data_IF_259814772158
#
_entry.id   IF_259814772158
#
_cell.length_a   1.000
_cell.length_b   1.000
_cell.length_c   1.000
_cell.angle_alpha   90.00
_cell.angle_beta   90.00
_cell.angle_gamma   90.00
#
_symmetry.space_group_name_H-M   'P 1'
#
loop_
_entity.id
_entity.type
_entity.pdbx_description
1 polymer ?
#
# COMPACT_ATOMS: atom_id res chain seq x y z
N UNK A 1 36.64 58.63 32.82
CA UNK A 1 36.25 57.69 33.32
C UNK A 1 34.47 57.45 32.65
N UNK A 2 33.97 57.90 32.69
CA UNK A 2 32.28 57.64 32.15
C UNK A 2 32.12 57.91 30.27
N UNK A 3 33.57 57.77 29.47
CA UNK A 3 33.64 57.57 28.38
C UNK A 3 34.00 56.72 27.94
N UNK A 4 34.96 55.87 28.79
CA UNK A 4 35.37 54.73 28.82
C UNK A 4 34.53 53.56 29.16
N UNK A 5 33.59 53.63 29.86
CA UNK A 5 32.80 52.71 30.26
C UNK A 5 31.26 52.90 28.91
N UNK A 6 31.09 53.92 28.23
CA UNK A 6 29.93 54.12 27.27
C UNK A 6 30.94 53.72 26.47
N UNK A 7 32.16 53.29 25.84
CA UNK A 7 32.64 52.30 24.95
C UNK A 7 32.86 51.13 25.06
N UNK A 8 33.07 50.62 26.42
CA UNK A 8 32.92 49.57 26.81
C UNK A 8 31.08 48.48 26.36
N UNK A 9 30.54 49.79 27.47
CA UNK A 9 28.79 49.09 26.73
C UNK A 9 28.36 49.11 25.24
N UNK A 10 28.76 49.88 24.17
CA UNK A 10 28.56 49.56 23.41
C UNK A 10 29.02 48.98 22.83
N UNK A 11 30.69 48.70 23.18
CA UNK A 11 31.52 47.17 21.89
C UNK A 11 30.59 46.01 22.40
N UNK A 12 30.47 45.94 23.62
CA UNK A 12 29.41 45.13 24.58
C UNK A 12 28.31 44.37 23.79
N UNK A 13 27.46 45.34 23.52
CA UNK A 13 26.07 45.70 22.72
C UNK A 13 26.20 45.13 21.52
N UNK A 14 27.02 45.58 20.67
CA UNK A 14 27.32 45.05 19.47
C UNK A 14 28.04 44.22 19.38
N UNK A 15 28.32 43.70 20.27
CA UNK A 15 29.13 42.28 19.87
C UNK A 15 27.97 41.11 20.21
N UNK A 16 27.25 41.83 21.18
CA UNK A 16 26.15 40.80 21.25
C UNK A 16 25.05 40.44 20.81
N UNK A 17 24.73 41.24 19.65
CA UNK A 17 23.66 42.18 18.60
C UNK A 17 24.51 40.70 17.51
N UNK A 18 25.53 41.07 17.47
CA UNK A 18 26.46 40.35 16.37
C UNK A 18 26.81 39.09 16.11
N UNK A 19 26.68 38.72 17.69
CA UNK A 19 26.77 37.10 18.22
C UNK A 19 24.86 36.57 18.29
N UNK A 20 24.17 37.27 18.49
CA UNK A 20 22.97 36.75 17.93
C UNK A 20 22.54 36.61 16.81
N UNK A 21 22.98 37.59 15.89
CA UNK A 21 22.65 37.14 14.16
C UNK A 21 23.28 36.14 13.84
N UNK A 22 24.58 35.95 14.29
CA UNK A 22 25.00 35.00 13.35
C UNK A 22 24.32 33.73 13.96
N UNK A 23 24.17 33.37 15.51
CA UNK A 23 23.04 32.05 15.56
C UNK A 23 21.79 32.32 15.09
N UNK A 24 21.05 33.24 14.93
CA UNK A 24 19.81 33.47 14.08
C UNK A 24 20.16 32.91 12.49
N UNK A 25 20.92 33.40 12.10
CA UNK A 25 21.34 33.02 10.92
C UNK A 25 21.58 31.80 10.58
N UNK A 26 22.60 31.40 11.25
CA UNK A 26 23.25 29.59 11.16
C UNK A 26 22.21 28.86 11.43
N UNK A 27 20.76 29.70 12.77
CA UNK A 27 19.45 28.25 12.66
C UNK A 27 18.82 28.22 11.32
N UNK A 28 18.89 29.67 10.91
CA UNK A 28 18.08 30.00 9.46
C UNK A 28 18.32 28.90 8.34
N UNK A 29 19.92 28.82 8.02
CA UNK A 29 20.26 28.12 6.95
C UNK A 29 20.27 26.63 6.97
N UNK A 30 20.51 26.50 8.48
CA UNK A 30 20.03 25.02 9.34
C UNK A 30 18.55 24.58 9.00
N UNK A 31 17.88 25.53 9.16
CA UNK A 31 16.39 24.94 9.20
C UNK A 31 15.86 25.03 7.39
N UNK A 32 16.45 25.78 6.67
CA UNK A 32 16.38 25.63 4.98
C UNK A 32 16.85 24.18 4.44
N UNK A 33 18.12 23.67 5.03
CA UNK A 33 18.81 22.73 4.20
C UNK A 33 17.83 21.83 4.64
N UNK A 34 17.67 21.32 6.40
CA UNK A 34 16.73 20.39 6.91
C UNK A 34 15.56 20.29 6.03
N UNK A 35 14.81 21.42 5.47
CA UNK A 35 13.50 21.23 4.84
C UNK A 35 13.70 21.17 3.51
N UNK A 36 14.87 21.37 2.86
CA UNK A 36 14.95 21.27 1.55
C UNK A 36 15.19 19.41 1.55
N UNK A 37 15.92 19.33 2.56
CA UNK A 37 16.75 17.48 2.21
C UNK A 37 15.45 16.73 3.01
N UNK A 38 14.70 16.80 3.91
CA UNK A 38 14.10 15.82 4.36
C UNK A 38 12.34 15.93 3.47
N UNK A 39 11.65 17.44 3.61
CA UNK A 39 10.51 17.30 2.35
C UNK A 39 9.73 16.25 2.63
N UNK A 40 8.79 15.84 3.96
CA UNK A 40 8.22 15.11 3.87
C UNK A 40 6.58 15.50 4.29
N UNK A 41 5.89 16.37 3.76
CA UNK A 41 4.88 17.12 3.35
C UNK A 41 4.37 16.13 2.28
N UNK A 42 3.16 15.59 2.69
CA UNK A 42 2.03 14.38 1.56
C UNK A 42 1.03 13.88 2.80
N UNK A 43 0.23 12.86 1.72
CA UNK A 43 -0.50 11.64 2.01
C UNK A 43 0.38 10.66 2.22
N UNK A 44 -0.13 10.06 3.07
CA UNK A 44 0.73 8.31 3.31
C UNK A 44 -0.33 7.01 3.49
N UNK A 45 -0.06 6.10 3.15
CA UNK A 45 -0.05 4.93 3.93
C UNK A 45 0.61 4.48 4.85
N UNK A 46 0.29 4.56 6.21
CA UNK A 46 1.12 4.47 6.97
C UNK A 46 1.01 2.27 7.51
N UNK A 47 1.52 1.96 8.13
CA UNK A 47 1.91 0.45 8.73
C UNK A 47 2.17 0.41 9.76
N UNK A 48 1.54 -0.17 11.32
CA UNK A 48 2.49 0.04 12.34
C UNK A 48 2.00 -1.64 12.78
N UNK A 49 3.24 -1.72 14.02
CA UNK A 49 3.11 -3.15 14.50
C UNK A 49 2.28 -2.53 15.94
N UNK A 50 1.40 -3.43 16.33
CA UNK A 50 0.78 -3.36 17.46
C UNK A 50 0.66 -4.70 17.79
N UNK A 51 -0.57 -4.44 19.12
CA UNK A 51 -0.83 -5.84 20.33
C UNK A 51 -2.12 -6.01 20.15
N UNK A 52 -2.57 -6.90 19.80
CA UNK A 52 -3.99 -7.50 20.08
C UNK A 52 -4.07 -8.99 20.43
N UNK A 53 -5.12 -8.91 21.57
CA UNK A 53 -4.93 -10.46 22.35
C UNK A 53 -3.38 -10.89 22.34
N UNK A 54 -2.43 -10.33 22.56
CA UNK A 54 -1.29 -10.91 23.07
C UNK A 54 -0.22 -11.05 21.72
N UNK A 55 -0.92 -11.36 20.10
CA UNK A 55 -0.35 -11.77 19.55
C UNK A 55 0.44 -9.97 18.16
N UNK A 56 1.60 -9.69 17.74
CA UNK A 56 1.71 -8.81 17.15
C UNK A 56 0.93 -8.65 15.80
N UNK A 57 0.29 -7.78 15.29
CA UNK A 57 -0.99 -7.58 14.50
C UNK A 57 -0.14 -6.10 13.66
N UNK A 58 -0.67 -6.20 12.29
CA UNK A 58 0.15 -5.11 11.64
C UNK A 58 -1.27 -4.48 10.99
N UNK A 59 -1.38 -2.97 12.12
CA UNK A 59 -2.41 -2.10 11.39
C UNK A 59 -2.23 -1.46 10.31
N UNK A 60 -3.23 -0.88 9.55
CA UNK A 60 -2.69 0.28 8.59
C UNK A 60 -4.19 0.90 8.54
N UNK A 61 -3.55 2.81 8.36
CA UNK A 61 -4.04 4.01 8.17
C UNK A 61 -3.37 4.77 7.34
N UNK A 62 -4.87 5.71 6.28
CA UNK A 62 -4.05 7.15 5.84
C UNK A 62 -3.48 8.15 6.89
N UNK A 63 -2.47 8.36 6.14
CA UNK A 63 -1.84 9.62 7.49
C UNK A 63 -1.75 11.00 6.46
N UNK A 64 -1.85 11.68 6.94
CA UNK A 64 -1.62 13.51 6.32
C UNK A 64 -0.59 14.15 7.16
N UNK A 65 0.55 14.29 6.72
CA UNK A 65 1.59 14.96 7.29
C UNK A 65 2.20 16.25 6.81
N UNK A 66 1.96 17.10 6.99
CA UNK A 66 2.57 18.57 7.19
C UNK A 66 4.07 19.50 7.91
N UNK A 67 4.88 19.46 7.00
CA UNK A 67 6.35 20.35 7.72
C UNK A 67 6.03 21.46 7.08
N UNK A 68 6.45 22.32 8.48
CA UNK A 68 6.65 23.90 8.42
C UNK A 68 7.99 24.26 9.20
N UNK A 69 9.24 23.98 8.06
CA UNK A 69 10.39 24.09 8.19
C UNK A 69 10.81 23.13 8.90
N UNK A 70 11.34 22.66 10.22
CA UNK A 70 11.78 21.59 11.22
C UNK A 70 10.89 21.13 12.37
N UNK A 71 9.46 21.72 12.02
CA UNK A 71 8.56 21.26 12.61
C UNK A 71 7.55 20.54 12.19
N UNK A 72 6.91 19.06 12.86
CA UNK A 72 5.76 18.34 11.13
C UNK A 72 4.74 18.60 12.56
N UNK A 73 3.47 18.39 11.88
CA UNK A 73 2.37 17.63 11.96
C UNK A 73 1.55 17.17 11.27
N UNK A 74 0.97 16.12 11.58
CA UNK A 74 0.04 15.04 11.18
C UNK A 74 -1.10 14.64 11.63
N UNK A 75 -2.17 13.67 10.96
CA UNK A 75 -3.14 12.95 11.22
C UNK A 75 -3.17 11.84 11.21
N UNK A 76 -3.57 10.41 11.58
CA UNK A 76 -3.11 9.17 11.12
C UNK A 76 -4.74 8.89 11.51
N UNK A 77 -5.47 8.83 10.80
CA UNK A 77 -7.14 8.38 10.98
C UNK A 77 -6.95 6.52 11.15
N UNK A 78 -7.32 5.90 11.96
CA UNK A 78 -7.63 4.50 12.05
C UNK A 78 -8.49 4.04 11.94
N UNK A 79 -10.14 4.31 12.17
CA UNK A 79 -10.97 4.33 12.09
C UNK A 79 -11.48 5.29 11.96
N UNK A 80 -13.47 5.44 11.50
CA UNK A 80 -14.00 6.89 11.61
C UNK A 80 -14.26 7.12 12.69
N UNK A 81 -13.87 8.37 13.42
CA UNK A 81 -13.77 8.98 14.59
C UNK A 81 -12.82 8.69 15.58
N UNK A 82 -11.73 7.59 15.14
CA UNK A 82 -10.69 7.41 16.00
C UNK A 82 -9.79 7.49 15.08
N UNK A 83 -8.47 8.84 15.86
CA UNK A 83 -7.01 9.28 15.03
C UNK A 83 -6.27 9.85 15.87
N UNK A 84 -5.20 9.44 15.04
CA UNK A 84 -3.73 10.15 16.13
C UNK A 84 -3.06 11.17 15.59
N UNK A 85 -3.13 12.16 16.21
CA UNK A 85 -2.46 13.64 16.01
C UNK A 85 -0.29 13.32 15.93
N UNK A 86 0.16 13.50 15.25
CA UNK A 86 1.06 13.62 14.99
C UNK A 86 2.11 14.72 15.25
N UNK A 87 2.87 15.07 16.20
CA UNK A 87 3.64 16.23 16.33
C UNK A 87 5.10 15.92 16.54
N UNK A 88 5.90 16.56 15.69
CA UNK A 88 7.44 16.08 15.91
C UNK A 88 8.25 17.46 15.62
N UNK A 89 9.65 17.08 15.22
CA UNK A 89 10.39 17.93 14.64
C UNK A 89 11.35 16.84 13.62
N UNK A 90 12.06 17.50 12.43
CA UNK A 90 12.86 17.20 11.82
C UNK A 90 14.54 17.61 12.24
N UNK A 91 15.60 16.54 12.09
CA UNK A 91 16.72 17.15 12.69
C UNK A 91 17.72 15.82 11.40
N UNK A 92 19.26 16.12 11.63
CA UNK A 92 20.03 15.65 11.08
C UNK A 92 20.20 13.82 11.40
N UNK A 93 19.68 13.59 11.88
CA UNK A 93 19.81 12.36 12.92
C UNK A 93 18.07 11.17 12.18
N UNK A 94 17.27 12.36 11.79
CA UNK A 94 16.02 11.92 11.04
C UNK A 94 14.76 12.97 12.06
N UNK A 95 13.45 12.20 12.17
CA UNK A 95 12.41 12.49 12.75
C UNK A 95 12.29 12.00 14.00
N UNK A 96 11.92 12.92 14.95
CA UNK A 96 11.77 12.53 16.51
C UNK A 96 10.40 13.19 16.78
N UNK A 97 9.12 12.58 17.93
CA UNK A 97 8.14 13.33 17.95
C UNK A 97 7.23 12.91 19.00
N UNK A 98 5.78 13.19 19.10
CA UNK A 98 4.99 12.37 20.38
C UNK A 98 3.85 12.29 19.14
N UNK A 99 2.95 11.17 19.76
CA UNK A 99 1.56 10.99 18.68
C UNK A 99 0.68 10.88 20.00
N UNK A 100 -0.25 11.77 19.82
CA UNK A 100 -1.44 11.41 20.68
C UNK A 100 -2.73 11.25 20.28
N UNK A 101 -3.55 10.37 20.88
CA UNK A 101 -4.96 10.16 20.89
C UNK A 101 -6.25 11.58 20.47
N UNK A 102 -6.40 12.29 19.13
CA UNK A 102 -7.63 13.65 19.00
C UNK A 102 -8.81 13.64 19.83
N UNK A 103 -9.00 12.32 20.27
CA UNK A 103 -10.30 11.94 21.09
C UNK A 103 -10.14 12.61 22.64
N UNK A 104 -10.81 13.50 23.43
CA UNK A 104 -10.41 13.59 24.80
C UNK A 104 -10.52 12.08 25.48
N UNK A 105 -11.22 11.72 25.23
CA UNK A 105 -11.94 10.09 25.43
C UNK A 105 -10.66 9.13 25.68
N UNK A 106 -9.86 9.17 24.85
CA UNK A 106 -8.51 8.28 24.31
C UNK A 106 -7.13 9.04 24.83
N UNK A 107 -6.22 8.70 26.26
CA UNK A 107 -5.86 9.18 26.64
C UNK A 107 -4.37 8.67 26.20
N UNK A 108 -4.37 7.65 24.87
CA UNK A 108 -3.21 7.26 24.68
C UNK A 108 -2.33 8.21 23.62
N UNK A 109 -0.77 8.18 24.24
CA UNK A 109 0.22 8.86 23.93
C UNK A 109 1.37 8.26 23.98
N UNK A 110 2.20 8.76 22.70
CA UNK A 110 3.34 8.37 22.76
C UNK A 110 4.64 9.08 21.99
N UNK A 111 5.48 7.91 21.83
CA UNK A 111 6.86 8.85 21.26
C UNK A 111 7.05 8.16 19.39
N UNK A 112 8.06 8.68 18.69
CA UNK A 112 8.20 8.21 17.75
C UNK A 112 9.81 8.16 17.34
N UNK A 113 10.61 7.82 16.48
CA UNK A 113 11.77 8.22 15.91
C UNK A 113 11.43 6.98 14.55
N UNK A 114 11.92 8.01 13.23
CA UNK A 114 11.42 7.79 11.30
C UNK A 114 12.70 8.53 11.31
N UNK A 115 13.03 7.23 10.22
CA UNK A 115 14.26 8.07 9.38
C UNK A 115 13.81 7.99 7.82
N UNK A 116 14.12 8.77 7.06
CA UNK A 116 13.60 9.06 6.14
C UNK A 116 14.27 8.35 4.72
N UNK A 117 13.92 7.73 3.92
CA UNK A 117 14.53 6.67 2.91
C UNK A 117 14.58 7.39 1.47
N UNK A 118 15.65 6.16 0.83
CA UNK A 118 16.06 7.30 -0.61
C UNK A 118 14.51 7.22 -1.26
N UNK A 119 13.73 6.50 -1.08
CA UNK A 119 12.17 6.41 -2.18
C UNK A 119 11.36 7.71 -1.18
N UNK A 120 11.48 8.61 -0.19
CA UNK A 120 10.88 9.29 0.28
C UNK A 120 9.62 8.78 1.36
N UNK A 121 9.69 7.70 1.83
CA UNK A 121 9.26 6.39 2.94
C UNK A 121 10.07 7.22 4.47
N UNK A 122 9.00 6.83 5.15
CA UNK A 122 9.51 6.97 6.42
C UNK A 122 9.97 5.50 7.14
N UNK A 123 10.63 5.30 8.52
CA UNK A 123 10.09 4.10 9.06
C UNK A 123 10.91 4.28 10.20
N UNK A 124 10.65 3.94 11.27
CA UNK A 124 11.50 4.03 12.07
C UNK A 124 10.40 3.04 13.68
N UNK A 125 10.69 3.55 14.16
CA UNK A 125 10.08 3.00 15.90
C UNK A 125 9.30 3.71 16.83
N UNK A 126 8.02 3.29 17.30
CA UNK A 126 6.97 3.91 18.16
C UNK A 126 6.94 3.36 19.40
N UNK A 127 6.82 4.17 20.74
CA UNK A 127 6.00 3.48 22.00
C UNK A 127 5.55 4.19 22.28
N UNK A 128 4.80 3.65 23.44
CA UNK A 128 3.35 4.64 23.75
C UNK A 128 2.38 3.66 24.56
N UNK A 129 1.78 4.66 25.58
CA UNK A 129 1.06 3.72 26.29
C UNK A 129 -0.57 3.93 25.70
N UNK A 130 -1.14 2.73 25.64
CA UNK A 130 -1.84 2.34 24.77
C UNK A 130 -3.29 2.49 26.01
N UNK A 131 -4.19 3.00 25.90
CA UNK A 131 -5.46 3.43 26.51
C UNK A 131 -6.56 2.16 27.13
N UNK A 132 -6.66 1.47 25.76
CA UNK A 132 -7.50 0.25 26.32
C UNK A 132 -7.25 -1.15 26.90
N UNK A 133 -5.76 -1.19 26.52
CA UNK A 133 -5.05 -2.39 27.21
C UNK A 133 -4.00 -2.03 28.18
N UNK A 134 -4.44 -0.64 29.07
CA UNK A 134 -3.58 -0.06 30.07
C UNK A 134 -2.62 -0.36 29.96
N UNK A 135 -1.59 -0.55 28.74
CA UNK A 135 0.02 -0.82 29.03
C UNK A 135 0.75 -0.20 28.07
N UNK A 136 2.02 -0.11 28.09
CA UNK A 136 3.23 0.59 26.77
C UNK A 136 3.31 -0.44 26.55
N UNK A 137 3.02 -0.31 24.44
CA UNK A 137 3.77 -1.07 23.74
C UNK A 137 5.07 -0.29 22.98
N UNK A 138 4.99 -0.95 22.28
CA UNK A 138 6.40 -0.27 21.07
C UNK A 138 6.25 -1.84 20.01
N UNK A 139 6.79 -0.81 18.81
CA UNK A 139 6.71 -1.20 17.45
C UNK A 139 7.42 -0.58 16.25
N UNK A 140 7.46 -1.45 15.46
CA UNK A 140 7.66 -0.74 14.06
C UNK A 140 6.39 0.30 12.98
N UNK A 141 6.95 1.07 13.03
CA UNK A 141 6.22 2.49 12.36
C UNK A 141 6.98 2.25 10.87
N UNK A 142 5.97 2.04 10.08
CA UNK A 142 6.32 2.50 8.35
C UNK A 142 5.22 3.61 7.82
N UNK A 143 5.91 4.71 6.88
CA UNK A 143 5.33 5.69 6.26
C UNK A 143 4.95 5.55 4.69
N UNK A 144 3.81 4.46 4.62
CA UNK A 144 4.64 4.71 2.83
C UNK A 144 4.10 5.68 1.99
N UNK A 145 4.99 6.69 1.36
CA UNK A 145 4.39 7.73 0.80
C UNK A 145 3.30 7.62 -0.47
N UNK A 146 2.36 8.01 -0.31
CA UNK A 146 1.07 7.88 -1.25
C UNK A 146 1.34 8.43 -2.51
N UNK A 147 1.39 7.82 -3.97
CA UNK A 147 2.04 8.59 -5.27
C UNK A 147 0.37 8.70 -6.10
N UNK A 148 0.58 9.67 -6.81
CA UNK A 148 -0.32 9.91 -7.51
C UNK A 148 0.00 8.82 -8.74
N UNK A 149 -0.75 7.86 -9.24
CA UNK A 149 -1.30 6.94 -10.19
C UNK A 149 -2.70 7.42 -11.17
N UNK A 150 -2.01 6.98 -11.99
CA UNK A 150 -2.99 7.03 -13.48
C UNK A 150 -3.03 5.39 -13.90
N UNK A 151 -4.60 4.94 -13.88
CA UNK A 151 -5.06 3.50 -14.13
C UNK A 151 -5.79 3.86 -15.50
N UNK A 152 -5.41 2.70 -16.22
CA UNK A 152 -6.44 2.69 -17.80
C UNK A 152 -5.84 1.67 -18.35
N UNK A 153 -6.98 1.29 -19.53
CA UNK A 153 -6.89 0.38 -20.30
C UNK A 153 -5.94 0.02 -21.46
N UNK A 154 -4.83 -1.00 -21.42
CA UNK A 154 -3.66 -1.10 -22.58
C UNK A 154 -4.24 -1.55 -23.83
N UNK A 155 -4.84 -0.82 -24.50
CA UNK A 155 -6.12 -1.87 -25.55
C UNK A 155 -5.05 -1.73 -26.61
N UNK A 156 -3.25 -1.31 -27.20
CA UNK A 156 -2.11 -1.78 -27.63
C UNK A 156 -1.22 -2.44 -27.28
N UNK A 157 -1.66 -3.16 -25.98
CA UNK A 157 -0.77 -4.06 -25.36
C UNK A 157 0.56 -3.54 -25.63
N UNK A 158 0.42 -1.94 -25.66
CA UNK A 158 1.90 -1.14 -25.34
C UNK A 158 2.65 -1.18 -23.91
N UNK A 159 2.25 -2.24 -22.51
CA UNK A 159 2.84 -2.48 -21.80
C UNK A 159 3.15 -4.54 -21.76
N UNK A 160 2.55 -5.13 -22.74
CA UNK A 160 2.98 -6.38 -22.66
C UNK A 160 4.45 -6.94 -21.99
N UNK A 161 5.77 -6.12 -22.65
CA UNK A 161 6.41 -6.57 -21.70
C UNK A 161 6.99 -6.34 -20.72
N UNK A 162 6.07 -5.08 -20.17
CA UNK A 162 6.60 -4.73 -18.66
C UNK A 162 5.50 -5.63 -17.79
N UNK A 163 4.25 -6.10 -18.25
CA UNK A 163 3.43 -7.04 -17.56
C UNK A 163 4.39 -8.52 -17.30
N UNK A 164 4.83 -8.63 -18.45
CA UNK A 164 4.96 -10.09 -18.60
C UNK A 164 6.44 -9.90 -17.67
N UNK A 165 7.39 -9.09 -17.58
CA UNK A 165 8.35 -8.86 -16.80
C UNK A 165 8.54 -8.86 -15.42
N UNK A 166 7.21 -7.96 -14.77
CA UNK A 166 6.59 -7.96 -13.68
C UNK A 166 5.98 -9.34 -13.41
N UNK A 167 5.33 -9.82 -13.55
CA UNK A 167 4.69 -11.31 -13.64
C UNK A 167 5.52 -12.17 -13.38
N UNK A 168 6.70 -12.46 -13.79
CA UNK A 168 7.82 -13.08 -13.94
C UNK A 168 8.37 -13.15 -12.42
N UNK A 169 8.84 -11.87 -12.05
CA UNK A 169 9.40 -11.50 -10.56
C UNK A 169 8.24 -11.92 -9.83
N UNK A 170 7.00 -11.87 -9.72
CA UNK A 170 6.09 -11.49 -8.58
C UNK A 170 5.57 -13.12 -8.65
N UNK A 171 5.09 -13.55 -9.78
CA UNK A 171 4.42 -14.73 -9.52
C UNK A 171 4.72 -16.02 -9.92
N UNK A 172 6.23 -15.80 -10.65
CA UNK A 172 7.08 -16.97 -10.98
C UNK A 172 7.39 -16.57 -12.69
N UNK A 173 8.19 -16.79 -12.99
CA UNK A 173 8.96 -17.06 -14.39
C UNK A 173 7.77 -18.27 -14.92
N UNK A 174 7.52 -17.65 -16.32
CA UNK A 174 6.51 -17.94 -17.26
C UNK A 174 5.34 -18.11 -16.52
N UNK A 175 5.08 -17.60 -15.35
CA UNK A 175 3.70 -17.53 -14.97
C UNK A 175 2.40 -16.80 -15.83
N UNK A 176 3.14 -15.72 -16.74
CA UNK A 176 2.17 -15.20 -17.82
C UNK A 176 3.33 -14.92 -18.87
N UNK A 177 2.41 -15.77 -20.21
CA UNK A 177 3.30 -15.47 -21.75
C UNK A 177 2.49 -15.10 -22.83
N UNK A 178 3.48 -14.50 -23.51
CA UNK A 178 2.47 -13.57 -24.70
C UNK A 178 1.09 -14.46 -25.60
N UNK A 179 1.18 -15.93 -24.92
CA UNK A 179 0.37 -16.91 -25.23
C UNK A 179 -1.41 -16.57 -24.66
N UNK A 180 -1.13 -15.83 -23.22
CA UNK A 180 -1.65 -15.98 -22.42
C UNK A 180 -2.99 -14.36 -22.79
N UNK A 181 -2.38 -13.68 -23.47
CA UNK A 181 -3.61 -12.30 -23.54
C UNK A 181 -3.83 -12.92 -25.25
N UNK A 182 -5.21 -12.25 -24.87
CA UNK A 182 -6.49 -13.20 -25.69
C UNK A 182 -7.28 -11.79 -26.43
N UNK A 183 -8.29 -11.46 -27.16
CA UNK A 183 -8.80 -10.80 -27.52
C UNK A 183 -9.88 -9.92 -26.64
N UNK A 184 -10.41 -11.21 -25.55
CA UNK A 184 -11.26 -11.09 -24.82
C UNK A 184 -10.90 -10.09 -23.35
N UNK A 185 -9.26 -10.21 -23.42
CA UNK A 185 -8.87 -9.64 -22.39
C UNK A 185 -8.75 -7.88 -21.84
N UNK A 186 -9.25 -8.03 -20.90
CA UNK A 186 -9.06 -6.30 -20.43
C UNK A 186 -8.13 -6.16 -19.09
N UNK A 187 -6.78 -5.49 -20.14
CA UNK A 187 -5.57 -5.35 -19.00
C UNK A 187 -5.96 -4.07 -18.92
N UNK A 188 -5.56 -3.43 -17.70
CA UNK A 188 -5.33 -2.83 -17.00
C UNK A 188 -3.71 -2.12 -16.73
N UNK A 189 -3.83 -0.80 -16.57
CA UNK A 189 -2.19 -0.66 -16.44
C UNK A 189 -2.50 0.65 -15.06
N UNK A 190 -1.72 0.58 -14.11
CA UNK A 190 -1.21 1.39 -13.32
C UNK A 190 0.59 2.34 -14.26
N UNK A 191 0.13 3.30 -13.70
CA UNK A 191 1.56 4.54 -14.06
C UNK A 191 1.48 4.90 -13.23
N UNK A 192 2.53 6.18 -12.84
CA UNK A 192 2.69 7.11 -11.64
C UNK A 192 2.28 8.18 -12.76
N UNK A 193 1.70 9.12 -12.18
CA UNK A 193 1.13 10.61 -12.96
C UNK A 193 2.25 11.30 -13.33
N UNK A 194 3.24 11.46 -12.53
CA UNK A 194 3.95 12.47 -13.01
C UNK A 194 5.53 12.46 -13.53
N UNK A 195 5.76 10.85 -13.60
CA UNK A 195 6.65 10.11 -14.36
C UNK A 195 6.54 9.22 -15.63
N UNK A 196 5.23 8.76 -15.56
CA UNK A 196 4.52 7.57 -16.45
C UNK A 196 5.35 6.58 -16.16
N UNK A 197 5.96 6.29 -15.11
CA UNK A 197 6.42 4.61 -14.65
C UNK A 197 5.59 3.97 -14.73
N UNK A 198 5.38 2.86 -15.40
CA UNK A 198 4.50 1.41 -15.00
C UNK A 198 4.68 0.93 -13.83
N UNK A 199 3.81 0.63 -13.05
CA UNK A 199 4.05 0.71 -11.40
C UNK A 199 2.85 -0.85 -10.91
N UNK A 200 2.32 -0.90 -12.10
CA UNK A 200 1.51 -2.76 -11.98
C UNK A 200 0.26 -2.50 -12.92
N UNK A 201 -0.36 -3.75 -13.13
CA UNK A 201 -1.43 -4.67 -13.82
C UNK A 201 -2.42 -4.70 -13.37
N UNK A 202 -3.55 -5.14 -13.55
CA UNK A 202 -4.40 -6.57 -13.95
C UNK A 202 -5.39 -7.04 -15.19
N UNK A 203 -5.20 -8.37 -14.92
CA UNK A 203 -6.06 -8.70 -16.12
C UNK A 203 -7.09 -9.16 -15.53
N UNK A 204 -8.19 -9.00 -16.84
CA UNK A 204 -9.65 -9.62 -16.52
C UNK A 204 -10.10 -10.07 -17.92
N UNK A 205 -11.07 -11.02 -17.73
CA UNK A 205 -12.06 -11.27 -18.86
C UNK A 205 -13.16 -12.04 -18.48
N UNK A 206 -14.10 -12.10 -19.83
CA UNK A 206 -15.60 -13.04 -19.65
C UNK A 206 -15.24 -14.12 -19.44
N UNK A 207 -16.07 -15.13 -18.73
CA UNK A 207 -16.11 -16.21 -18.58
C UNK A 207 -17.24 -16.90 -18.79
N UNK A 208 -17.33 -18.18 -20.06
CA UNK A 208 -18.48 -18.81 -20.39
C UNK A 208 -18.18 -20.17 -19.09
N UNK A 209 -19.25 -21.20 -18.81
CA UNK A 209 -19.35 -22.08 -18.57
C UNK A 209 -18.07 -22.99 -18.63
N UNK A 210 -17.65 -23.28 -20.03
CA UNK A 210 -16.29 -23.84 -20.71
C UNK A 210 -15.04 -23.21 -19.98
N UNK A 211 -15.16 -22.14 -20.52
CA UNK A 211 -13.85 -21.46 -20.11
C UNK A 211 -13.96 -21.07 -18.43
N UNK A 212 -14.64 -21.08 -17.41
CA UNK A 212 -14.88 -21.19 -16.01
C UNK A 212 -14.42 -22.39 -15.81
N UNK A 213 -14.43 -24.19 -16.36
CA UNK A 213 -14.19 -24.89 -16.02
C UNK A 213 -12.79 -25.38 -16.57
N UNK A 214 -12.22 -24.46 -17.16
CA UNK A 214 -10.53 -24.30 -17.97
C UNK A 214 -10.10 -23.66 -16.69
N UNK A 215 -10.56 -22.56 -16.14
CA UNK A 215 -9.53 -21.37 -15.33
C UNK A 215 -9.58 -22.20 -13.92
N UNK A 216 -10.75 -22.97 -13.77
CA UNK A 216 -10.78 -23.55 -11.95
C UNK A 216 -10.16 -24.91 -12.23
N UNK A 217 -9.68 -25.54 -13.32
CA UNK A 217 -8.72 -26.95 -13.14
C UNK A 217 -10.18 -28.10 -13.56
N UNK A 218 -11.39 -27.85 -13.59
CA UNK A 218 -12.44 -29.05 -13.32
C UNK A 218 -12.82 -28.77 -12.29
N UNK A 219 -12.21 -27.89 -11.09
CA UNK A 219 -12.92 -28.08 -9.76
C UNK A 219 -14.06 -27.96 -9.70
N UNK A 220 -14.66 -28.93 -9.00
CA UNK A 220 -16.42 -28.77 -8.50
C UNK A 220 -16.77 -27.72 -7.74
N UNK A 221 -17.83 -26.78 -8.99
CA UNK A 221 -17.70 -25.38 -8.79
C UNK A 221 -19.90 -25.44 -8.51
N UNK A 222 -20.52 -26.48 -8.54
CA UNK A 222 -22.02 -26.43 -8.66
C UNK A 222 -22.49 -25.63 -7.64
N UNK A 223 -22.21 -26.18 -6.50
CA UNK A 223 -22.67 -25.49 -5.42
C UNK A 223 -22.63 -24.02 -5.20
N UNK A 224 -21.99 -23.41 -6.26
CA UNK A 224 -21.97 -21.98 -6.22
C UNK A 224 -23.17 -21.41 -7.46
N UNK A 225 -23.85 -21.65 -7.68
CA UNK A 225 -25.45 -21.16 -8.18
C UNK A 225 -25.55 -19.80 -9.18
N UNK A 226 -24.78 -18.69 -8.23
CA UNK A 226 -24.69 -17.45 -8.96
C UNK A 226 -23.37 -17.25 -9.63
N UNK A 227 -22.10 -17.61 -9.41
CA UNK A 227 -20.90 -18.08 -10.68
C UNK A 227 -21.32 -19.28 -11.61
N UNK A 228 -22.51 -20.35 -11.34
CA UNK A 228 -22.43 -20.74 -12.62
C UNK A 228 -23.44 -20.32 -13.47
N UNK A 229 -24.26 -19.31 -12.96
CA UNK A 229 -25.60 -19.24 -14.03
C UNK A 229 -24.91 -17.66 -14.34
N UNK A 230 -23.91 -16.95 -13.84
CA UNK A 230 -23.80 -16.07 -14.70
C UNK A 230 -22.55 -16.07 -15.65
N UNK A 231 -22.46 -17.40 -15.30
CA UNK A 231 -21.26 -18.15 -16.90
C UNK A 231 -22.00 -18.49 -18.03
N UNK A 232 -23.49 -19.21 -17.38
CA UNK A 232 -23.94 -19.51 -18.54
C UNK A 232 -24.84 -18.43 -19.60
N UNK A 233 -24.61 -17.24 -18.60
CA UNK A 233 -25.51 -15.99 -19.44
C UNK A 233 -23.78 -15.31 -20.05
N UNK A 234 -22.86 -15.48 -20.33
CA UNK A 234 -21.55 -14.76 -20.64
C UNK A 234 -21.80 -13.41 -19.45
N UNK A 235 -22.03 -13.44 -18.28
CA UNK A 235 -22.19 -12.40 -17.59
C UNK A 235 -21.16 -12.23 -16.10
N UNK A 236 -19.95 -13.36 -16.31
CA UNK A 236 -18.95 -13.86 -15.60
C UNK A 236 -17.68 -13.40 -15.80
N UNK A 237 -17.36 -12.54 -15.06
CA UNK A 237 -15.83 -11.98 -14.78
C UNK A 237 -14.92 -12.33 -13.91
N UNK A 238 -14.15 -13.13 -14.42
CA UNK A 238 -12.32 -12.96 -13.68
C UNK A 238 -11.63 -12.06 -13.85
N UNK A 239 -11.17 -11.74 -12.45
CA UNK A 239 -9.80 -10.90 -12.77
C UNK A 239 -8.93 -12.21 -12.17
N UNK A 240 -8.06 -12.49 -13.60
CA UNK A 240 -6.96 -13.39 -13.24
C UNK A 240 -5.66 -13.30 -12.39
N UNK A 241 -5.54 -12.30 -12.56
CA UNK A 241 -3.86 -11.63 -12.31
C UNK A 241 -4.38 -10.01 -11.93
N UNK A 242 -3.56 -9.59 -10.75
CA UNK A 242 -3.22 -8.58 -10.22
C UNK A 242 -1.59 -8.77 -9.56
N UNK A 243 -1.15 -7.73 -10.26
CA UNK A 243 0.28 -7.59 -9.81
C UNK A 243 1.04 -5.72 -9.91
N UNK A 244 1.55 -5.82 -8.63
CA UNK A 244 1.84 -4.46 -8.11
C UNK A 244 3.62 -4.87 -8.12
N UNK A 245 4.42 -3.88 -8.81
CA UNK A 245 5.74 -3.70 -8.70
C UNK A 245 6.19 -3.76 -7.02
N UNK A 246 7.26 -4.68 -6.85
CA UNK A 246 7.65 -4.59 -5.25
C UNK A 246 7.79 -3.84 -4.31
N UNK A 247 8.56 -2.48 -5.14
CA UNK A 247 8.89 -1.42 -4.38
C UNK A 247 8.22 -0.54 -3.98
N UNK A 248 6.88 -0.30 -4.87
CA UNK A 248 5.68 0.56 -4.67
C UNK A 248 4.52 -0.71 -4.14
N UNK A 249 4.68 -1.49 -3.58
CA UNK A 249 3.48 -2.35 -2.57
C UNK A 249 3.47 -1.54 -1.26
N UNK A 250 1.93 -2.02 -0.99
CA UNK A 250 1.82 -0.99 0.48
C UNK A 250 1.33 0.69 0.04
N UNK A 251 1.08 0.72 -1.28
CA UNK A 251 0.75 2.34 -1.36
C UNK A 251 -0.25 2.44 -1.86
N UNK A 252 -1.20 1.38 -1.65
CA UNK A 252 -2.75 1.18 -2.23
C UNK A 252 -2.85 1.06 -3.88
N UNK A 253 -2.16 1.18 -4.43
CA UNK A 253 -1.59 0.66 -5.70
C UNK A 253 -2.85 -0.42 -6.15
N UNK A 254 -2.61 -1.83 -5.75
CA UNK A 254 -3.10 -2.90 -6.28
C UNK A 254 -4.96 -2.63 -5.45
N UNK A 255 -4.89 -1.90 -4.85
CA UNK A 255 -6.84 -1.44 -4.62
C UNK A 255 -7.28 -1.14 -5.68
N UNK A 256 -6.25 0.60 -6.13
CA UNK A 256 -6.88 1.35 -7.14
C UNK A 256 -7.13 0.75 -8.41
N UNK A 257 -6.39 -0.19 -9.11
CA UNK A 257 -6.40 -0.95 -9.64
C UNK A 257 -7.06 -1.59 -9.84
N UNK A 258 -7.97 -2.75 -9.24
CA UNK A 258 -9.06 -4.00 -8.77
C UNK A 258 -10.00 -3.12 -8.81
N UNK A 259 -9.95 -1.85 -8.23
CA UNK A 259 -11.71 -0.72 -7.96
C UNK A 259 -11.67 -0.42 -9.25
N UNK A 260 -10.46 -0.20 -9.97
CA UNK A 260 -10.95 0.62 -11.81
C UNK A 260 -11.54 -0.48 -12.49
N UNK A 261 -11.07 -1.51 -12.47
CA UNK A 261 -11.16 -2.81 -12.83
C UNK A 261 -13.25 -3.07 -12.82
N UNK A 262 -13.30 -3.22 -11.70
CA UNK A 262 -14.86 -3.70 -11.54
C UNK A 262 -15.68 -2.34 -11.13
N UNK A 263 -15.15 -1.23 -11.76
CA UNK A 263 -16.15 0.20 -11.97
C UNK A 263 -15.83 0.02 -13.71
N UNK A 264 -14.77 -0.41 -14.58
CA UNK A 264 -14.62 0.15 -15.96
C UNK A 264 -16.17 -0.44 -17.01
N UNK A 265 -16.17 0.33 -17.89
CA UNK A 265 -17.38 -0.08 -18.61
C UNK A 265 -16.85 -1.31 -19.56
N UNK A 266 -15.76 -1.84 -20.05
CA UNK A 266 -15.73 -2.96 -20.68
C UNK A 266 -16.70 -3.96 -19.39
N UNK A 267 -16.44 -4.19 -18.49
CA UNK A 267 -17.11 -4.76 -17.64
C UNK A 267 -18.52 -5.08 -16.63
N UNK A 268 -18.98 -3.80 -17.36
CA UNK A 268 -20.64 -3.33 -16.94
C UNK A 268 -21.25 -4.25 -16.95
N UNK A 269 -21.55 -5.21 -18.00
CA UNK A 269 -22.19 -6.09 -18.01
C UNK A 269 -22.04 -7.61 -17.26
N UNK A 270 -21.11 -7.52 -16.76
CA UNK A 270 -20.97 -8.30 -15.48
C UNK A 270 -21.83 -8.36 -13.91
N UNK A 271 -22.47 -9.51 -14.35
CA UNK A 271 -23.32 -9.56 -12.89
C UNK A 271 -22.65 -9.95 -11.76
N UNK A 272 -21.55 -11.36 -11.78
CA UNK A 272 -20.56 -11.99 -10.78
C UNK A 272 -19.42 -11.64 -11.88
N UNK A 273 -18.49 -10.69 -10.36
CA UNK A 273 -17.17 -10.94 -10.61
C UNK A 273 -16.07 -12.02 -9.55
N UNK A 274 -15.24 -12.84 -10.54
CA UNK A 274 -14.34 -13.53 -9.02
C UNK A 274 -13.40 -13.10 -9.42
N UNK A 275 -12.30 -13.69 -8.36
CA UNK A 275 -11.44 -13.82 -8.51
C UNK A 275 -10.19 -14.89 -7.54
N UNK A 276 -9.07 -15.25 -8.25
CA UNK A 276 -8.81 -16.44 -7.32
C UNK A 276 -7.24 -15.77 -7.21
N UNK A 277 -7.28 -15.77 -5.44
CA UNK A 277 -6.36 -15.14 -4.28
C UNK A 277 -5.30 -16.70 -4.26
N UNK A 278 -3.75 -16.10 -4.08
CA UNK A 278 -3.23 -17.10 -3.49
C UNK A 278 -2.99 -17.05 -2.24
N UNK A 279 -3.09 -18.51 -1.46
CA UNK A 279 -3.06 -18.21 -0.10
C UNK A 279 -1.73 -19.58 0.12
N UNK A 280 -0.39 -18.60 0.40
CA UNK A 280 1.05 -19.37 0.99
C UNK A 280 1.17 -19.50 2.40
N UNK A 281 2.80 -19.39 2.91
CA UNK A 281 2.93 -18.87 4.09
C UNK A 281 3.06 -17.79 4.93
N UNK A 282 2.61 -16.84 4.16
CA UNK A 282 2.14 -15.58 4.60
C UNK A 282 0.65 -15.55 4.53
N UNK A 283 -0.24 -16.21 4.08
CA UNK A 283 -1.29 -15.31 4.27
C UNK A 283 -2.02 -15.80 2.73
N UNK A 284 -2.77 -14.82 2.57
CA UNK A 284 -3.50 -14.47 1.22
C UNK A 284 -2.94 -12.46 0.69
N UNK A 285 -2.02 -13.41 -0.37
CA UNK A 285 -1.72 -12.68 -1.32
C UNK A 285 -2.35 -11.14 -1.23
N UNK A 286 -3.74 -11.22 -1.53
CA UNK A 286 -4.76 -9.83 -2.37
C UNK A 286 -5.89 -9.70 -1.62
N UNK A 287 -5.83 -11.11 -0.69
CA UNK A 287 -7.39 -11.47 0.20
C UNK A 287 -8.01 -9.70 0.76
N UNK A 288 -7.18 -8.96 1.39
CA UNK A 288 -7.25 -7.71 1.96
C UNK A 288 -7.74 -6.71 1.04
N UNK A 289 -7.12 -6.94 0.14
CA UNK A 289 -7.55 -5.59 -0.93
C UNK A 289 -9.37 -6.36 -2.02
N UNK A 290 -9.51 -7.18 -1.92
CA UNK A 290 -10.43 -7.60 -2.35
C UNK A 290 -11.37 -7.79 -1.57
N UNK A 291 -11.26 -8.32 -0.14
CA UNK A 291 -12.58 -7.75 0.80
C UNK A 291 -12.78 -6.55 1.17
N UNK A 292 -11.60 -5.54 0.83
CA UNK A 292 -12.16 -3.77 1.04
C UNK A 292 -12.89 -3.44 0.42
N UNK A 293 -12.96 -4.19 -0.95
CA UNK A 293 -13.81 -3.47 -2.27
C UNK A 293 -15.41 -4.30 -2.50
N UNK A 294 -15.56 -5.37 -1.21
CA UNK A 294 -16.29 -5.97 -1.11
C UNK A 294 -16.56 -7.06 -1.83
N UNK A 295 -16.04 -8.21 -2.41
CA UNK A 295 -15.46 -9.37 -2.38
C UNK A 295 -15.86 -9.62 -1.22
N UNK A 296 -16.35 -11.37 -1.30
CA UNK A 296 -16.91 -11.89 -0.30
C UNK A 296 -15.90 -13.17 -0.43
N UNK A 297 -14.63 -14.10 0.44
CA UNK A 297 -14.67 -15.20 0.35
C UNK A 297 -15.59 -16.59 0.17
N UNK A 298 -15.14 -16.91 -0.90
CA UNK A 298 -16.54 -18.05 -1.33
C UNK A 298 -16.07 -19.25 -0.82
N UNK A 299 -14.93 -19.76 -1.27
CA UNK A 299 -14.11 -21.19 -1.25
C UNK A 299 -12.39 -21.32 -1.40
N UNK A 300 -11.95 -22.33 -0.49
CA UNK A 300 -10.49 -22.43 -0.78
C UNK A 300 -10.26 -23.78 -1.32
N UNK A 301 -9.77 -23.79 -2.44
CA UNK A 301 -9.03 -24.83 -3.73
C UNK A 301 -7.53 -25.56 -2.73
N UNK A 302 -7.23 -26.21 -1.94
CA UNK A 302 -6.22 -27.01 -1.67
C UNK A 302 -5.37 -27.50 -3.31
N UNK A 303 -4.03 -27.19 -2.61
CA UNK A 303 -2.92 -27.72 -3.53
C UNK A 303 -3.26 -27.17 -5.07
N UNK A 304 -3.98 -25.83 -5.29
CA UNK A 304 -4.84 -25.86 -6.59
C UNK A 304 -3.77 -25.82 -7.92
N UNK A 305 -2.26 -25.57 -7.45
CA UNK A 305 -1.51 -25.60 -8.69
C UNK A 305 -0.20 -26.96 -8.74
N UNK A 306 -0.79 -27.71 -8.06
CA UNK A 306 0.17 -28.44 -7.67
C UNK A 306 0.39 -29.37 -9.07
N UNK A 307 -0.63 -30.21 -9.68
CA UNK A 307 0.12 -30.70 -10.63
C UNK A 307 0.67 -30.23 -12.07
N UNK A 308 -0.11 -28.96 -12.21
CA UNK A 308 0.27 -27.83 -13.24
C UNK A 308 1.63 -27.41 -12.89
N UNK A 309 1.90 -27.45 -11.53
CA UNK A 309 3.76 -27.46 -11.02
C UNK A 309 4.43 -28.57 -11.60
N UNK A 310 4.13 -29.11 -11.63
CA UNK A 310 4.94 -30.37 -12.38
C UNK A 310 5.09 -30.28 -13.32
N UNK A 311 3.94 -30.67 -14.15
CA UNK A 311 3.78 -30.71 -16.07
C UNK A 311 4.65 -29.67 -16.41
N UNK A 312 4.12 -28.11 -16.08
CA UNK A 312 5.05 -27.23 -16.77
C UNK A 312 6.71 -27.04 -16.04
N UNK A 313 7.04 -27.38 -15.21
CA UNK A 313 8.22 -27.30 -14.49
C UNK A 313 8.34 -25.91 -13.76
N UNK A 314 7.21 -25.07 -13.06
CA UNK A 314 6.76 -23.47 -12.83
C UNK A 314 7.34 -23.78 -11.32
N UNK A 315 7.97 -22.79 -10.55
CA UNK A 315 8.70 -22.84 -9.67
C UNK A 315 7.98 -22.12 -8.62
N UNK A 316 6.70 -22.30 -7.95
CA UNK A 316 6.52 -21.38 -6.96
C UNK A 316 7.55 -20.70 -6.03
N UNK A 317 7.07 -19.54 -5.64
CA UNK A 317 8.52 -18.75 -4.87
C UNK A 317 8.11 -19.35 -3.24
N UNK A 318 6.68 -19.55 -2.80
CA UNK A 318 6.74 -20.13 -1.52
C UNK A 318 7.73 -21.59 -1.32
N UNK A 319 7.24 -22.48 -2.33
CA UNK A 319 6.98 -24.07 -2.25
C UNK A 319 8.33 -24.82 -3.03
N UNK A 320 8.54 -23.89 -4.07
CA UNK A 320 8.97 -24.96 -5.20
C UNK A 320 8.17 -25.58 -6.38
N UNK A 321 8.81 -26.81 -6.47
CA UNK A 321 8.29 -28.03 -7.05
C UNK A 321 8.32 -29.44 -6.27
N UNK A 322 6.64 -29.49 -6.38
CA UNK A 322 5.66 -28.97 -6.77
C UNK A 322 5.44 -27.92 -5.38
N UNK A 323 4.30 -27.37 -6.21
CA UNK A 323 3.50 -26.30 -5.21
C UNK A 323 2.58 -26.61 -4.57
N UNK A 324 2.22 -26.70 -3.14
CA UNK A 324 1.31 -26.87 -2.13
C UNK A 324 0.41 -25.96 -1.81
N UNK A 325 0.54 -24.51 -2.79
CA UNK A 325 0.00 -23.85 -1.60
C UNK A 325 -2.33 -23.50 -2.06
N UNK A 326 -2.55 -23.46 -1.97
CA UNK A 326 -3.78 -22.53 -2.06
C UNK A 326 -4.74 -22.03 -2.50
N UNK A 327 -5.17 -21.86 -3.57
CA UNK A 327 -5.90 -21.00 -4.27
C UNK A 327 -7.48 -20.52 -3.52
N UNK A 328 -7.49 -19.06 -3.21
CA UNK A 328 -8.61 -18.97 -2.19
C UNK A 328 -9.53 -18.09 -3.74
N UNK A 329 -11.33 -18.47 -3.38
CA UNK A 329 -11.99 -17.92 -4.24
C UNK A 329 -12.39 -16.69 -3.57
N UNK A 330 -12.52 -15.16 -4.31
CA UNK A 330 -13.58 -14.62 -3.94
C UNK A 330 -14.80 -14.29 -4.97
N UNK A 331 -15.78 -14.19 -4.77
CA UNK A 331 -16.86 -13.10 -5.34
C UNK A 331 -17.06 -11.86 -5.05
N UNK A 332 -17.37 -10.63 -5.92
CA UNK A 332 -18.30 -9.54 -5.59
C UNK A 332 -19.56 -9.87 -6.63
N UNK A 333 -20.91 -9.62 -6.07
CA UNK A 333 -21.79 -9.22 -6.76
C UNK A 333 -22.27 -8.07 -7.17
N UNK A 334 -22.20 -7.49 -8.55
CA UNK A 334 -22.45 -6.26 -9.22
C UNK A 334 -23.95 -5.83 -8.78
N UNK A 335 -24.15 -5.25 -7.38
CA UNK A 335 -25.62 -4.36 -7.70
C UNK A 335 -25.99 -4.06 -9.20
N UNK A 336 -27.36 -4.29 -9.64
CA UNK A 336 -27.43 -4.00 -11.25
C UNK A 336 -27.78 -2.30 -10.37
N UNK A 337 -27.79 -1.21 -11.01
CA UNK A 337 -28.29 0.31 -10.51
C UNK A 337 -29.52 0.32 -11.35
#
# INVERSE_FOLDING_TARGET
MFESILINLTTGLIGAIGASCVVFFSAQIRNWYLNRKFQISGHYLTSFEDIVDGETVTAKAPANINQNGVNIKGETELTPGKSWVIEGKVSTNGIYGVYFAKSIYDTGVGNFFLQKNSNGDLEGIWSGFDHENKMINSGKYFFHKKIKINVFIDTKGKYTTNILDLSSRTLGVDYLTKNDFTDQDVVFVACDKKTNKFLGFSRSKYLNESSLKKELKNKEISQFKDIVYSSQKDKLVIINTVAVEPFFQGRGIGRKIVKETIQSEPLNEAEVIISTAWKGKKGVNIGGVLSSLGFVNCHEFPKFWHEESKELNYKCPDCGIPCNCSAVMFKHIKSNN
#
